data_IF_056831840334
#
_entry.id   IF_056831840334
#
_cell.length_a   1.000
_cell.length_b   1.000
_cell.length_c   1.000
_cell.angle_alpha   90.00
_cell.angle_beta   90.00
_cell.angle_gamma   90.00
#
_symmetry.space_group_name_H-M   'P 1'
#
loop_
_entity.id
_entity.type
_entity.pdbx_description
1 polymer ?
#
# COMPACT_ATOMS: atom_id res chain seq x y z
N UNK A 1 -5.54 30.93 -11.07
CA UNK A 1 -4.79 30.50 -10.58
C UNK A 1 -3.61 29.98 -11.95
N UNK A 2 -2.18 30.27 -11.99
CA UNK A 2 -1.78 29.94 -12.77
C UNK A 2 -1.42 28.53 -13.18
N UNK A 3 -1.59 28.11 -14.73
CA UNK A 3 -1.75 26.69 -14.68
C UNK A 3 -0.47 26.15 -14.63
N UNK A 4 0.36 25.71 -13.85
CA UNK A 4 1.45 24.43 -13.95
C UNK A 4 1.05 23.61 -14.76
N UNK A 5 2.16 23.59 -15.92
CA UNK A 5 2.69 22.62 -16.54
C UNK A 5 3.04 21.05 -15.39
N UNK A 6 2.06 20.53 -15.30
CA UNK A 6 2.54 19.07 -14.57
C UNK A 6 2.81 17.85 -15.50
N UNK A 7 3.05 17.96 -16.34
CA UNK A 7 2.83 16.82 -17.59
C UNK A 7 4.62 16.08 -17.24
N UNK A 8 5.61 16.39 -16.65
CA UNK A 8 6.52 15.77 -15.52
C UNK A 8 6.70 15.15 -14.85
N UNK A 9 5.03 15.09 -14.11
CA UNK A 9 4.39 14.05 -13.42
C UNK A 9 4.49 13.18 -13.78
N UNK A 10 3.50 13.02 -14.89
CA UNK A 10 2.95 11.64 -15.42
C UNK A 10 4.14 10.76 -15.98
N UNK A 11 3.93 9.26 -16.11
CA UNK A 11 4.95 8.26 -16.13
C UNK A 11 4.64 7.70 -17.18
N UNK A 12 5.41 6.77 -18.02
CA UNK A 12 5.07 5.97 -19.50
C UNK A 12 4.50 4.65 -18.66
N UNK A 13 4.50 4.25 -17.56
CA UNK A 13 4.57 2.97 -17.37
C UNK A 13 2.53 2.22 -16.91
N UNK A 14 1.82 3.52 -17.06
CA UNK A 14 0.55 3.08 -17.17
C UNK A 14 0.25 2.45 -18.26
N UNK A 15 -1.01 1.94 -18.41
CA UNK A 15 -1.98 1.89 -19.75
C UNK A 15 -2.26 2.26 -20.45
N UNK A 16 -2.47 3.59 -20.37
CA UNK A 16 -2.35 4.83 -20.96
C UNK A 16 -1.05 5.58 -20.70
N UNK A 17 -0.90 6.27 -22.74
CA UNK A 17 0.22 7.19 -22.40
C UNK A 17 -0.03 8.48 -21.74
N UNK A 18 0.66 9.35 -21.11
CA UNK A 18 0.92 10.65 -20.68
C UNK A 18 0.24 11.91 -21.35
N UNK A 19 0.65 11.61 -22.72
CA UNK A 19 -0.18 12.38 -23.78
C UNK A 19 -1.87 12.34 -23.89
N UNK A 20 -1.79 11.37 -23.77
CA UNK A 20 -3.48 10.85 -24.22
C UNK A 20 -4.15 10.88 -22.75
N UNK A 21 -3.43 10.48 -21.28
CA UNK A 21 -4.03 11.24 -20.06
C UNK A 21 -4.21 12.66 -20.18
N UNK A 22 -3.32 13.21 -20.42
CA UNK A 22 -3.67 15.10 -20.08
C UNK A 22 -4.36 14.88 -21.51
N UNK A 23 -5.08 14.50 -22.66
CA UNK A 23 -5.83 15.54 -23.05
C UNK A 23 -7.93 14.82 -22.70
N UNK A 24 -7.76 13.33 -21.99
CA UNK A 24 -8.72 13.22 -20.58
C UNK A 24 -9.25 13.83 -20.42
N UNK A 25 -7.85 14.77 -19.36
CA UNK A 25 -8.38 15.15 -18.37
C UNK A 25 -8.38 17.09 -18.64
N UNK A 26 -8.45 17.50 -19.93
CA UNK A 26 -7.90 18.58 -20.46
C UNK A 26 -9.67 18.53 -21.26
N UNK A 27 -10.06 17.72 -22.04
CA UNK A 27 -11.22 17.84 -22.35
C UNK A 27 -12.70 17.33 -21.60
N UNK A 28 -12.18 17.29 -20.49
CA UNK A 28 -13.07 16.48 -19.37
C UNK A 28 -13.80 15.37 -19.88
N UNK A 29 -12.99 14.47 -20.71
CA UNK A 29 -13.66 13.00 -21.33
C UNK A 29 -13.42 11.84 -20.68
N UNK A 30 -13.50 11.91 -19.70
CA UNK A 30 -13.62 10.44 -18.74
C UNK A 30 -13.97 9.18 -18.60
N UNK A 31 -14.61 9.58 -20.05
CA UNK A 31 -15.65 8.34 -20.27
C UNK A 31 -14.39 7.39 -20.89
N UNK A 32 -13.41 7.82 -21.56
CA UNK A 32 -12.27 7.15 -22.18
C UNK A 32 -11.18 6.27 -21.18
N UNK A 33 -11.72 6.28 -19.85
CA UNK A 33 -10.96 5.81 -18.72
C UNK A 33 -11.82 4.59 -18.72
N UNK A 34 -10.76 3.39 -18.25
CA UNK A 34 -11.21 2.25 -17.97
C UNK A 34 -12.14 2.77 -16.52
N UNK A 35 -13.27 1.75 -15.87
CA UNK A 35 -14.67 2.04 -14.89
C UNK A 35 -14.05 2.31 -13.84
N UNK A 36 -12.99 1.66 -13.54
CA UNK A 36 -12.75 1.99 -12.02
C UNK A 36 -11.90 3.08 -12.04
N UNK A 37 -11.64 3.61 -12.93
CA UNK A 37 -10.47 4.89 -12.90
C UNK A 37 -11.63 6.55 -13.10
N UNK A 38 -12.88 5.56 -13.65
CA UNK A 38 -13.64 6.72 -13.91
C UNK A 38 -14.82 7.14 -12.51
N UNK A 39 -15.16 6.27 -11.48
CA UNK A 39 -14.77 6.24 -10.34
C UNK A 39 -13.99 6.90 -9.49
N UNK A 40 -12.62 6.48 -10.02
CA UNK A 40 -11.65 7.24 -8.86
C UNK A 40 -11.80 8.53 -9.03
N UNK A 41 -12.04 9.20 -10.49
CA UNK A 41 -12.13 10.96 -10.60
C UNK A 41 -13.55 11.14 -10.18
N UNK A 42 -14.35 10.67 -10.10
CA UNK A 42 -15.81 10.95 -9.32
C UNK A 42 -15.43 10.90 -7.80
N UNK A 43 -15.18 10.32 -7.63
CA UNK A 43 -15.05 10.29 -5.85
C UNK A 43 -13.46 11.09 -5.21
N UNK A 44 -13.00 11.80 -6.23
CA UNK A 44 -11.69 12.27 -5.97
C UNK A 44 -12.22 13.72 -6.02
N UNK A 45 -12.87 13.85 -7.20
CA UNK A 45 -13.53 15.42 -7.38
C UNK A 45 -14.49 15.66 -5.96
N UNK A 46 -15.60 14.88 -5.66
CA UNK A 46 -16.41 15.16 -4.59
C UNK A 46 -15.79 15.43 -3.35
N UNK A 47 -14.50 14.75 -3.11
CA UNK A 47 -13.69 14.97 -1.98
C UNK A 47 -12.72 15.64 -1.86
N UNK A 48 -12.56 16.37 -3.29
CA UNK A 48 -12.11 17.74 -3.15
C UNK A 48 -12.70 18.92 -2.93
N UNK A 49 -13.71 18.63 -3.55
CA UNK A 49 -15.19 19.99 -3.17
C UNK A 49 -15.58 20.44 -2.10
N UNK A 50 -15.80 18.59 -1.29
CA UNK A 50 -16.04 18.71 0.25
C UNK A 50 -15.22 19.38 0.97
N UNK A 51 -13.81 18.88 1.17
CA UNK A 51 -13.45 19.41 2.43
C UNK A 51 -12.13 19.99 1.80
N UNK A 52 -11.80 20.72 0.57
CA UNK A 52 -10.48 21.42 0.06
C UNK A 52 -9.23 20.46 0.34
N UNK A 53 -8.89 19.67 0.74
CA UNK A 53 -7.92 18.95 1.36
C UNK A 53 -7.67 18.03 0.55
N UNK A 54 -6.47 18.15 0.36
CA UNK A 54 -5.47 17.06 -1.43
C UNK A 54 -5.14 15.96 -0.38
N UNK A 55 -5.14 15.68 0.78
CA UNK A 55 -5.05 14.06 1.24
C UNK A 55 -5.98 13.28 1.26
N UNK A 56 -7.49 13.72 1.22
CA UNK A 56 -8.38 13.16 0.89
C UNK A 56 -8.61 12.84 -0.49
N UNK A 57 -8.08 13.39 -1.87
CA UNK A 57 -8.47 12.99 -3.10
C UNK A 57 -7.34 11.90 -3.21
N UNK A 58 -5.90 11.93 -2.48
CA UNK A 58 -5.17 10.80 -2.81
C UNK A 58 -5.54 9.32 -1.89
N UNK A 59 -6.29 9.51 -0.58
CA UNK A 59 -7.37 8.60 -0.47
C UNK A 59 -8.21 8.27 -0.99
N UNK A 60 -8.81 8.76 -1.98
CA UNK A 60 -10.18 8.72 -2.44
C UNK A 60 -9.93 7.71 -3.56
N UNK A 61 -8.58 8.32 -4.41
CA UNK A 61 -8.02 7.18 -5.42
C UNK A 61 -7.44 6.08 -5.13
N UNK A 62 -6.65 6.04 -3.89
CA UNK A 62 -6.08 4.48 -3.49
C UNK A 62 -7.39 3.86 -3.23
N UNK A 63 -8.25 3.87 -2.62
CA UNK A 63 -9.69 3.62 -2.12
C UNK A 63 -10.26 2.86 -3.20
N UNK A 64 -10.10 3.41 -4.44
CA UNK A 64 -10.86 2.96 -5.44
C UNK A 64 -9.69 1.98 -6.70
N UNK A 65 -8.70 2.45 -6.12
CA UNK A 65 -7.71 1.31 -6.16
C UNK A 65 -7.69 -0.04 -5.85
N UNK A 66 -7.52 0.07 -4.39
CA UNK A 66 -7.91 -1.31 -3.54
C UNK A 66 -9.05 -2.17 -4.09
N UNK A 67 -10.38 -0.84 -4.28
CA UNK A 67 -11.75 -2.14 -4.08
C UNK A 67 -11.56 -3.10 -5.76
N UNK A 68 -10.86 -2.01 -6.49
CA UNK A 68 -10.33 -2.79 -7.87
C UNK A 68 -9.28 -4.18 -8.26
N UNK A 69 -8.38 -4.28 -7.30
CA UNK A 69 -7.09 -4.68 -7.28
C UNK A 69 -7.65 -6.32 -6.07
N UNK A 70 -8.59 -5.88 -4.87
CA UNK A 70 -8.97 -6.76 -4.33
C UNK A 70 -10.41 -7.56 -5.22
N UNK A 71 -10.80 -7.18 -5.94
CA UNK A 71 -12.04 -7.69 -6.79
C UNK A 71 -11.48 -8.17 -7.79
N UNK A 72 -9.86 -8.26 -8.30
CA UNK A 72 -9.28 -9.02 -9.49
C UNK A 72 -10.02 -10.42 -9.68
N UNK A 73 -10.24 -10.69 -10.68
CA UNK A 73 -10.86 -12.22 -10.87
C UNK A 73 -10.08 -13.31 -10.92
N UNK A 74 -8.25 -12.87 -11.46
CA UNK A 74 -7.15 -13.65 -11.00
C UNK A 74 -7.04 -13.88 -9.28
N UNK A 75 -7.16 -14.97 -8.82
CA UNK A 75 -7.03 -15.43 -7.20
C UNK A 75 -5.75 -14.73 -7.00
N UNK A 76 -4.79 -15.60 -7.37
CA UNK A 76 -3.46 -15.06 -6.72
C UNK A 76 -2.97 -13.64 -7.01
N UNK A 77 -3.64 -12.47 -7.57
CA UNK A 77 -3.31 -11.62 -7.69
C UNK A 77 -4.42 -10.76 -6.66
N UNK A 78 -5.41 -10.69 -6.92
CA UNK A 78 -6.34 -10.85 -5.71
C UNK A 78 -5.88 -10.84 -4.46
N UNK A 79 -5.46 -11.99 -4.06
CA UNK A 79 -5.24 -12.56 -2.30
C UNK A 79 -3.61 -11.97 -1.86
N UNK A 80 -2.98 -11.77 -3.20
CA UNK A 80 -1.70 -10.56 -2.82
C UNK A 80 -2.60 -9.30 -2.35
N UNK A 81 -3.22 -8.60 -3.23
CA UNK A 81 -3.75 -7.08 -2.76
C UNK A 81 -4.33 -7.38 -2.00
N UNK A 82 -5.25 -8.42 -1.46
CA UNK A 82 -6.18 -8.29 -0.02
C UNK A 82 -4.67 -8.37 1.28
N UNK A 83 -3.71 -9.25 1.20
CA UNK A 83 -3.09 -9.02 1.98
C UNK A 83 -1.77 -7.81 2.34
N UNK A 84 -2.10 -6.93 0.60
CA UNK A 84 -1.23 -5.86 0.92
C UNK A 84 -2.28 -4.64 1.40
N UNK A 85 -3.64 -4.70 1.47
CA UNK A 85 -5.07 -4.01 2.13
C UNK A 85 -4.47 -4.73 3.65
N UNK A 86 -4.53 -5.25 4.57
CA UNK A 86 -4.57 -5.72 5.46
C UNK A 86 -3.31 -5.28 6.15
N UNK A 87 -1.83 -4.88 5.53
CA UNK A 87 -0.66 -4.69 5.59
C UNK A 87 -0.99 -3.13 5.69
N UNK A 88 -1.14 -3.03 5.06
CA UNK A 88 -1.47 -1.15 4.34
C UNK A 88 -2.06 -0.33 5.64
N UNK A 89 -3.18 -1.12 6.26
CA UNK A 89 -4.38 -0.94 7.17
C UNK A 89 -3.62 -1.03 8.62
N UNK A 90 -2.81 -1.99 8.99
CA UNK A 90 -2.35 -2.44 10.15
C UNK A 90 -0.92 -1.31 10.46
N UNK A 91 -0.31 -0.93 9.09
CA UNK A 91 0.77 0.23 9.12
C UNK A 91 0.40 1.17 9.42
N UNK A 92 -1.04 1.75 9.16
CA UNK A 92 -1.78 3.25 9.36
C UNK A 92 -1.90 3.18 10.85
N UNK A 93 -2.35 2.19 10.72
CA UNK A 93 -3.01 1.99 12.90
C UNK A 93 -1.60 2.54 14.05
N UNK A 94 -0.88 2.06 13.74
CA UNK A 94 0.24 1.87 13.72
C UNK A 94 1.13 3.46 14.05
N UNK A 95 0.78 3.95 13.12
CA UNK A 95 0.93 5.18 12.63
C UNK A 95 0.44 6.12 13.35
N UNK A 96 -0.99 6.10 13.15
CA UNK A 96 -2.48 6.99 14.20
C UNK A 96 -1.89 6.54 15.46
N UNK A 97 -1.68 5.78 15.97
CA UNK A 97 -1.37 5.35 17.25
C UNK A 97 -0.31 6.15 17.80
N UNK A 98 0.62 6.55 17.17
CA UNK A 98 2.23 6.87 17.85
C UNK A 98 1.56 8.50 17.58
N UNK A 99 0.52 8.98 16.91
CA UNK A 99 0.07 10.84 16.78
C UNK A 99 -1.08 11.06 17.53
N UNK A 100 -1.42 9.51 18.36
CA UNK A 100 -2.90 10.09 18.86
C UNK A 100 -4.15 10.56 18.24
N UNK A 101 -4.15 9.66 16.81
CA UNK A 101 -5.13 9.74 15.67
C UNK A 101 -6.15 8.96 15.23
N UNK A 102 -6.22 8.10 15.71
CA UNK A 102 -6.75 6.14 15.65
C UNK A 102 -7.91 6.64 15.05
N UNK A 103 -8.64 7.59 15.59
CA UNK A 103 -10.20 7.92 14.97
C UNK A 103 -9.64 8.49 13.74
N UNK A 104 -8.76 8.34 13.08
CA UNK A 104 -8.41 8.40 11.20
C UNK A 104 -8.77 7.83 10.72
N UNK A 105 -8.60 6.44 11.26
CA UNK A 105 -8.71 4.78 10.39
C UNK A 105 -9.82 4.80 9.83
N UNK A 106 -10.79 5.62 10.15
CA UNK A 106 -12.18 5.31 9.23
C UNK A 106 -12.29 6.45 7.90
N UNK A 107 -11.68 7.25 8.10
CA UNK A 107 -11.10 8.14 6.61
C UNK A 107 -9.92 7.51 5.79
N UNK A 108 -8.90 6.61 6.20
CA UNK A 108 -7.77 6.30 5.78
C UNK A 108 -8.07 4.57 5.69
N UNK A 109 -8.76 3.62 5.93
CA UNK A 109 -9.09 2.70 5.55
C UNK A 109 -9.10 2.40 4.11
N UNK A 110 -8.40 1.35 3.67
CA UNK A 110 -8.37 0.64 2.36
C UNK A 110 -9.06 -0.54 2.28
N UNK A 111 -10.09 -1.07 1.77
CA UNK A 111 -11.02 -2.18 1.44
C UNK A 111 -10.42 -3.05 0.72
N UNK A 112 -11.11 -4.22 1.30
CA UNK A 112 -11.02 -5.69 0.62
C UNK A 112 -9.90 -6.92 1.11
N UNK A 113 -9.72 -6.32 2.32
CA UNK A 113 -8.61 -7.06 2.76
C UNK A 113 -9.01 -8.31 3.47
N UNK A 114 -8.41 -9.33 3.75
CA UNK A 114 -9.22 -10.16 4.68
C UNK A 114 -9.31 -9.96 6.26
N UNK A 115 -9.31 -9.02 6.78
CA UNK A 115 -9.77 -8.73 8.03
C UNK A 115 -10.89 -8.17 7.74
N UNK A 116 -11.75 -8.61 8.45
CA UNK A 116 -12.99 -7.96 8.87
C UNK A 116 -13.26 -6.66 9.26
N UNK A 117 -13.77 -5.97 8.30
CA UNK A 117 -13.75 -4.04 8.62
C UNK A 117 -14.27 -3.80 9.54
N UNK A 118 -15.67 -4.27 10.17
CA UNK A 118 -16.39 -4.42 11.56
C UNK A 118 -15.33 -4.65 12.94
N UNK A 119 -15.10 -5.30 12.58
CA UNK A 119 -13.85 -6.04 13.89
C UNK A 119 -12.80 -5.51 14.03
N UNK A 120 -11.95 -5.19 12.78
CA UNK A 120 -10.89 -4.19 13.14
C UNK A 120 -11.02 -3.08 13.02
N UNK A 121 -12.09 -2.52 12.82
CA UNK A 121 -12.29 -0.85 13.43
C UNK A 121 -12.84 -1.00 15.23
N UNK A 122 -13.80 -1.85 15.47
CA UNK A 122 -13.88 -2.13 16.79
C UNK A 122 -12.50 -2.19 17.63
N UNK A 123 -11.53 -3.02 16.96
CA UNK A 123 -10.21 -3.27 17.92
C UNK A 123 -9.49 -1.84 17.65
N UNK A 124 -9.64 -1.13 16.79
CA UNK A 124 -9.25 0.30 16.35
C UNK A 124 -9.02 0.91 17.53
N UNK A 125 -10.72 0.88 17.84
CA UNK A 125 -11.04 2.10 18.63
C UNK A 125 -11.15 1.76 20.12
N UNK A 126 -11.00 0.66 20.29
CA UNK A 126 -11.02 -0.20 22.03
C UNK A 126 -9.51 0.29 22.50
N UNK A 127 -8.18 0.53 21.47
CA UNK A 127 -7.05 0.65 21.63
C UNK A 127 -6.14 -0.58 21.51
N UNK A 128 -4.61 -0.11 21.34
CA UNK A 128 -3.88 -1.51 21.52
C UNK A 128 -3.57 -1.85 21.52
N UNK A 129 -4.19 -2.90 22.97
CA UNK A 129 -4.05 -3.60 23.36
C UNK A 129 -5.27 -4.76 22.45
N UNK A 130 -6.59 -4.26 22.46
CA UNK A 130 -7.55 -5.09 21.71
C UNK A 130 -7.21 -4.87 20.17
N UNK A 131 -6.59 -4.22 19.55
CA UNK A 131 -5.80 -4.43 18.44
C UNK A 131 -4.86 -5.87 18.11
N UNK A 132 -3.70 -5.06 18.88
CA UNK A 132 -2.81 -7.26 19.18
C UNK A 132 -3.88 -7.78 19.24
N UNK A 133 -4.21 -8.00 20.29
CA UNK A 133 -5.39 -9.06 20.63
C UNK A 133 -6.28 -10.06 19.37
N UNK A 134 -6.64 -8.60 18.71
CA UNK A 134 -7.49 -8.96 17.27
C UNK A 134 -6.50 -9.39 15.81
N UNK A 135 -5.12 -8.44 15.68
CA UNK A 135 -4.21 -9.45 14.94
C UNK A 135 -3.80 -10.86 15.24
N UNK A 136 -3.88 -11.36 16.14
CA UNK A 136 -3.27 -12.18 16.88
C UNK A 136 -3.93 -13.41 16.48
N UNK A 137 -5.09 -13.74 15.49
CA UNK A 137 -6.49 -14.49 14.63
C UNK A 137 -5.72 -14.89 13.47
N UNK A 138 -4.80 -14.12 13.01
CA UNK A 138 -4.70 -13.71 11.62
C UNK A 138 -3.22 -14.15 11.20
N UNK A 139 -2.73 -14.73 10.19
CA UNK A 139 -1.36 -14.49 9.72
C UNK A 139 -0.33 -13.59 9.71
N UNK A 140 -1.09 -12.13 10.25
CA UNK A 140 0.16 -11.21 10.24
C UNK A 140 1.03 -11.11 11.68
N UNK A 141 -0.08 -11.93 12.43
CA UNK A 141 0.58 -12.01 14.14
C UNK A 141 1.94 -11.42 14.12
N UNK A 142 2.83 -12.48 13.73
CA UNK A 142 4.33 -12.23 13.80
C UNK A 142 4.78 -10.99 13.16
N UNK A 143 4.28 -10.43 12.11
CA UNK A 143 4.76 -9.16 11.69
C UNK A 143 4.24 -7.96 12.22
N UNK A 144 3.26 -8.31 13.21
CA UNK A 144 2.70 -7.18 13.82
C UNK A 144 3.42 -7.03 15.44
N UNK A 145 3.55 -7.97 16.13
CA UNK A 145 4.11 -8.35 17.42
C UNK A 145 6.03 -8.04 17.59
N UNK A 146 6.45 -8.46 16.50
CA UNK A 146 7.93 -7.93 16.51
C UNK A 146 8.32 -6.34 15.79
N UNK A 147 7.40 -5.61 14.87
CA UNK A 147 7.35 -4.71 14.24
C UNK A 147 7.18 -3.37 15.58
N UNK A 148 5.85 -3.77 16.19
CA UNK A 148 5.69 -2.98 17.49
C UNK A 148 6.23 -2.94 18.91
N UNK A 149 6.95 -4.25 19.15
CA UNK A 149 8.00 -4.52 19.98
C UNK A 149 8.95 -3.09 19.41
N UNK A 150 9.78 -3.62 18.42
CA UNK A 150 10.75 -2.42 17.73
C UNK A 150 9.99 -1.36 17.50
N UNK A 151 9.23 -0.64 17.27
CA UNK A 151 8.72 0.37 17.28
C UNK A 151 8.80 1.30 18.67
N UNK A 152 8.02 0.30 19.11
CA UNK A 152 8.20 0.98 21.37
C UNK A 152 9.73 1.11 21.58
N UNK A 153 10.39 0.10 21.62
CA UNK A 153 12.28 0.34 21.67
C UNK A 153 12.76 1.34 20.90
N UNK A 154 12.92 1.54 19.52
CA UNK A 154 14.28 1.82 18.98
C UNK A 154 13.19 3.99 18.23
N UNK A 155 11.27 3.77 18.55
CA UNK A 155 10.74 4.81 17.92
C UNK A 155 10.32 4.94 16.70
N UNK A 156 10.63 3.55 15.77
CA UNK A 156 11.17 3.43 14.68
C UNK A 156 10.17 2.71 13.54
N UNK A 157 9.60 2.34 12.97
CA UNK A 157 8.92 1.59 11.56
C UNK A 157 10.00 0.84 11.13
N UNK A 158 11.03 1.07 10.78
CA UNK A 158 12.00 -0.21 10.08
C UNK A 158 11.69 -1.63 10.30
N UNK A 159 11.99 -1.77 11.14
CA UNK A 159 11.66 -3.23 11.22
C UNK A 159 10.45 -3.95 11.03
N UNK A 160 9.29 -3.24 11.17
CA UNK A 160 7.64 -3.65 10.52
C UNK A 160 7.67 -3.37 8.89
N UNK A 161 8.27 -2.23 8.82
CA UNK A 161 7.89 -2.06 6.96
C UNK A 161 8.67 -3.71 6.84
N UNK A 162 9.96 -3.38 6.60
CA UNK A 162 10.65 -4.80 6.19
C UNK A 162 10.09 -6.11 6.70
N UNK A 163 9.28 -6.35 7.42
CA UNK A 163 8.28 -8.10 7.83
C UNK A 163 7.27 -8.00 7.04
N UNK A 164 6.74 -6.44 7.14
CA UNK A 164 5.34 -6.62 5.71
C UNK A 164 5.90 -6.97 4.39
N UNK A 165 7.15 -6.36 3.69
CA UNK A 165 8.29 -6.79 2.58
C UNK A 165 8.57 -8.42 2.58
N UNK A 166 8.56 -8.80 3.71
CA UNK A 166 8.80 -10.33 3.68
C UNK A 166 7.97 -11.27 3.78
N UNK A 167 6.72 -10.43 4.49
CA UNK A 167 5.79 -11.18 4.52
C UNK A 167 4.96 -11.54 2.61
N UNK A 168 5.32 -10.46 2.02
CA UNK A 168 4.49 -10.23 0.76
C UNK A 168 5.48 -11.31 -0.09
N UNK A 169 6.49 -11.46 -0.02
CA UNK A 169 7.93 -12.16 -0.58
C UNK A 169 7.44 -13.64 -0.45
N UNK A 170 7.02 -13.82 0.66
CA UNK A 170 6.61 -15.14 1.32
C UNK A 170 5.72 -15.38 0.50
N UNK A 171 4.45 -14.76 0.30
CA UNK A 171 3.48 -14.94 -0.37
C UNK A 171 3.77 -14.92 -2.18
N UNK A 172 4.73 -14.17 -2.80
CA UNK A 172 4.96 -14.67 -3.92
C UNK A 172 5.99 -15.91 -4.00
N UNK A 173 6.46 -16.40 -3.17
CA UNK A 173 7.19 -17.73 -3.16
C UNK A 173 6.17 -19.26 -3.26
N UNK A 174 5.49 -18.71 -2.82
CA UNK A 174 4.11 -20.11 -3.32
C UNK A 174 4.44 -20.50 -4.11
N UNK A 175 4.48 -19.80 -5.25
CA UNK A 175 4.93 -20.20 -7.08
C UNK A 175 5.65 -21.33 -7.06
N UNK A 176 6.53 -21.04 -5.67
CA UNK A 176 8.06 -22.47 -5.95
C UNK A 176 7.62 -23.56 -6.08
N UNK A 177 6.25 -23.98 -6.08
CA UNK A 177 6.26 -25.42 -5.92
C UNK A 177 4.78 -25.70 -7.16
N UNK A 178 4.80 -24.77 -8.33
CA UNK A 178 3.98 -24.24 -9.55
C UNK A 178 4.72 -24.26 -10.63
N UNK A 179 5.04 -24.74 -12.26
CA UNK A 179 5.65 -24.79 -12.94
C UNK A 179 4.88 -24.44 -13.99
N UNK A 180 3.46 -23.75 -14.11
CA UNK A 180 2.63 -23.36 -14.91
C UNK A 180 1.83 -22.24 -14.56
N UNK A 181 1.69 -21.54 -15.24
CA UNK A 181 0.77 -19.79 -15.18
C UNK A 181 0.80 -18.58 -14.94
N UNK A 182 0.61 -18.04 -15.47
CA UNK A 182 0.58 -16.45 -14.60
C UNK A 182 0.98 -16.08 -13.41
N UNK A 183 0.64 -17.00 -12.41
CA UNK A 183 1.17 -16.83 -11.09
C UNK A 183 3.20 -16.70 -10.92
N UNK A 184 3.86 -17.48 -12.12
CA UNK A 184 4.69 -17.68 -12.00
C UNK A 184 5.68 -16.19 -12.34
N UNK A 185 5.29 -15.39 -13.67
CA UNK A 185 5.24 -14.46 -14.15
C UNK A 185 5.07 -13.26 -12.90
N UNK A 186 3.65 -13.35 -12.15
CA UNK A 186 3.81 -12.03 -11.37
C UNK A 186 5.17 -12.24 -10.04
N UNK A 187 5.06 -13.57 -9.72
CA UNK A 187 6.13 -13.81 -8.77
C UNK A 187 7.43 -13.36 -8.88
N UNK A 188 7.70 -13.93 -10.11
CA UNK A 188 9.24 -13.30 -11.18
C UNK A 188 9.08 -12.13 -10.74
N UNK A 189 8.24 -11.04 -11.24
CA UNK A 189 8.10 -9.36 -11.58
C UNK A 189 8.71 -9.18 -10.11
N UNK A 190 7.40 -9.51 -9.51
CA UNK A 190 7.92 -8.75 -7.85
C UNK A 190 8.67 -9.36 -7.12
N UNK A 191 9.66 -10.24 -6.85
CA UNK A 191 10.91 -10.15 -6.91
C UNK A 191 12.03 -9.65 -6.73
N UNK A 192 11.75 -9.54 -8.61
CA UNK A 192 12.82 -8.78 -9.23
C UNK A 192 12.64 -6.85 -9.23
N UNK A 193 11.31 -6.72 -8.85
CA UNK A 193 10.95 -5.27 -7.87
C UNK A 193 11.68 -5.28 -6.63
N UNK A 194 11.60 -5.94 -5.35
CA UNK A 194 12.11 -6.22 -4.23
C UNK A 194 13.80 -6.09 -4.67
N UNK A 195 14.05 -6.96 -5.23
CA UNK A 195 15.52 -7.06 -5.67
C UNK A 195 16.41 -5.44 -6.10
N UNK A 196 15.50 -4.68 -6.90
CA UNK A 196 16.16 -3.57 -7.74
C UNK A 196 15.41 -2.67 -6.25
N UNK A 197 15.08 -2.20 -5.65
CA UNK A 197 14.42 -1.85 -4.46
C UNK A 197 15.87 -1.99 -4.05
N UNK A 198 16.34 -3.39 -3.10
CA UNK A 198 16.90 -3.64 -2.05
C UNK A 198 18.47 -3.00 -2.57
N UNK A 199 18.90 -2.83 -4.12
CA UNK A 199 20.08 -2.37 -4.68
C UNK A 199 20.04 -1.15 -4.46
N UNK A 200 18.77 -0.23 -4.55
CA UNK A 200 18.74 1.27 -4.54
C UNK A 200 19.09 1.64 -2.66
N UNK A 201 18.07 0.88 -1.83
CA UNK A 201 18.49 1.14 -0.30
C UNK A 201 20.36 0.97 -0.71
N UNK A 202 20.50 0.09 -1.21
CA UNK A 202 22.48 -0.36 -1.16
C UNK A 202 23.53 0.74 -1.71
N UNK A 203 22.75 0.93 -2.64
CA UNK A 203 23.49 2.06 -3.25
C UNK A 203 23.22 3.78 -3.04
N UNK A 204 22.20 4.15 -2.48
CA UNK A 204 21.91 5.23 -1.58
C UNK A 204 22.57 5.27 -0.46
N UNK A 205 22.26 4.34 0.66
CA UNK A 205 23.31 3.98 1.88
C UNK A 205 24.72 4.37 1.61
N UNK A 206 25.16 3.78 0.80
CA UNK A 206 26.54 3.40 0.82
C UNK A 206 26.97 4.98 -0.09
N UNK A 207 25.92 5.70 -1.28
CA UNK A 207 26.44 7.41 -1.59
C UNK A 207 26.28 7.97 -0.15
N UNK A 208 25.68 8.00 0.70
CA UNK A 208 25.29 8.58 1.92
C UNK A 208 26.15 8.29 3.05
N UNK A 209 27.09 7.52 2.90
CA UNK A 209 27.78 7.15 4.23
C UNK A 209 27.22 6.54 5.46
N UNK A 210 25.78 6.15 5.16
CA UNK A 210 25.20 5.25 6.11
C UNK A 210 25.74 3.98 6.76
N UNK A 211 25.65 4.08 8.04
CA UNK A 211 26.31 2.66 8.59
C UNK A 211 25.98 1.42 7.73
N UNK A 212 26.87 -0.23 7.66
CA UNK A 212 26.33 -0.92 7.45
C UNK A 212 24.99 -1.67 7.46
N UNK A 213 25.45 -1.87 9.14
CA UNK A 213 24.06 -2.55 10.34
C UNK A 213 22.84 -2.07 9.81
N UNK A 214 22.81 -0.46 9.68
CA UNK A 214 21.36 0.45 9.44
C UNK A 214 20.99 -0.33 7.65
N UNK A 215 21.96 -0.38 7.07
CA UNK A 215 21.46 -0.41 5.62
C UNK A 215 21.27 -2.03 5.44
N UNK A 216 21.73 -2.94 6.16
CA UNK A 216 21.33 -4.03 6.48
C UNK A 216 20.07 -4.12 6.96
N UNK A 217 19.82 -3.68 7.85
CA UNK A 217 18.20 -3.71 8.73
C UNK A 217 17.80 -3.29 8.16
N UNK A 218 17.55 -2.46 6.38
CA UNK A 218 16.58 -2.31 5.74
C UNK A 218 16.49 -3.26 4.41
N UNK A 219 17.06 -4.03 4.72
CA UNK A 219 17.04 -4.46 3.52
C UNK A 219 15.96 -5.99 3.81
N UNK A 220 14.75 -6.13 2.71
CA UNK A 220 13.81 -7.41 2.89
C UNK A 220 14.48 -8.38 2.20
N UNK A 221 14.31 -9.39 2.54
CA UNK A 221 14.56 -10.92 2.02
C UNK A 221 14.08 -11.99 1.76
#
# INVERSE_FOLDING_TARGET
IKEMNLSHLLTPFGNIPPAEMERIFQDERYDKLPSHLQVAVERGVVAYYEKYRMDMLDHAVDRCMFEYLTSLEFPFMRNYWRCVADLVNIRTVLRLDVRDEREKMRWVYMPGGFLPEKEFMAACDAGMDSFLHFISRFPYREVVEDGYSYLKRENSFLRFERLMEEFLLRYLSITRYHYMGPEVLVSYWGKKEQEIKNLRIVLSGKINRVPQEVIRERIAV
#
